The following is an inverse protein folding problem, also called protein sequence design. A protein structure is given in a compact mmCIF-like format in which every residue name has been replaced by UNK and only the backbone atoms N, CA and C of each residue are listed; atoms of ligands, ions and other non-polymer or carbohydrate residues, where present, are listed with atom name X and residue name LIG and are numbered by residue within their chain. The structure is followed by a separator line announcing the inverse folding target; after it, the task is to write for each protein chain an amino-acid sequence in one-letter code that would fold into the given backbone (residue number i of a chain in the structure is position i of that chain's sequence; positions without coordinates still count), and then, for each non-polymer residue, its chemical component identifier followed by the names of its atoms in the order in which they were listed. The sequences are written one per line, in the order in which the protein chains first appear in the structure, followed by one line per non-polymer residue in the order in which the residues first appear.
data_IF_988048141512
#
_entry.id   IF_988048141512
#
_cell.length_a   1.000
_cell.length_b   1.000
_cell.length_c   1.000
_cell.angle_alpha   90.00
_cell.angle_beta   90.00
_cell.angle_gamma   90.00
#
_symmetry.space_group_name_H-M   'P 1'
#
loop_
_entity.id
_entity.type
_entity.pdbx_description
1 polymer ?
#
# COMPACT_ATOMS: atom_id res chain seq x y z
N UNK A 1 51.36 -17.09 -91.78
CA UNK A 1 49.86 -16.55 -91.93
C UNK A 1 49.48 -15.18 -91.52
N UNK A 2 49.05 -13.65 -91.62
CA UNK A 2 48.99 -13.79 -93.75
C UNK A 2 49.08 -12.35 -93.52
N UNK A 3 49.07 -11.57 -94.53
CA UNK A 3 49.48 -10.57 -95.20
C UNK A 3 47.88 -9.59 -95.26
N UNK A 4 47.57 -8.32 -94.64
CA UNK A 4 47.70 -7.39 -95.84
C UNK A 4 47.61 -5.91 -95.12
N UNK A 5 48.52 -4.79 -96.29
CA UNK A 5 48.32 -3.57 -96.52
C UNK A 5 46.90 -3.01 -96.57
N UNK A 6 46.67 -1.86 -95.98
CA UNK A 6 46.82 -0.39 -96.91
C UNK A 6 47.05 0.68 -96.37
N UNK A 7 47.15 1.59 -96.87
CA UNK A 7 47.96 3.07 -96.78
C UNK A 7 46.96 4.55 -97.09
N UNK A 8 47.31 5.59 -96.28
CA UNK A 8 46.86 6.78 -96.95
C UNK A 8 47.35 7.61 -96.07
N UNK A 9 47.82 8.63 -96.37
CA UNK A 9 48.54 9.91 -95.77
C UNK A 9 47.13 10.95 -96.73
N UNK A 10 46.81 11.96 -95.50
CA UNK A 10 47.05 13.27 -95.88
C UNK A 10 46.99 14.54 -95.06
N UNK A 11 48.08 15.18 -95.17
CA UNK A 11 48.57 16.54 -94.08
C UNK A 11 47.51 17.42 -93.74
N UNK A 12 47.89 18.20 -92.81
CA UNK A 12 47.37 19.43 -92.57
C UNK A 12 47.78 19.59 -91.37
N UNK A 13 48.48 20.94 -90.73
CA UNK A 13 49.40 21.45 -89.66
C UNK A 13 48.61 22.29 -88.53
N UNK A 14 49.22 23.09 -87.88
CA UNK A 14 48.54 23.24 -86.52
C UNK A 14 48.14 24.84 -85.77
N UNK A 15 47.70 25.21 -84.67
CA UNK A 15 47.91 24.37 -83.61
C UNK A 15 46.59 24.89 -82.62
N UNK A 16 45.63 24.41 -81.10
CA UNK A 16 45.11 24.69 -80.47
C UNK A 16 45.55 24.08 -79.10
N UNK A 17 45.77 25.45 -78.05
CA UNK A 17 46.16 25.08 -76.83
C UNK A 17 45.09 24.31 -75.97
N UNK A 18 44.86 23.38 -75.35
CA UNK A 18 43.54 22.87 -74.64
C UNK A 18 44.87 22.74 -72.92
N UNK A 19 44.93 23.60 -72.25
CA UNK A 19 45.01 23.84 -70.87
C UNK A 19 44.05 22.86 -70.53
N UNK A 20 45.34 21.68 -69.76
CA UNK A 20 44.12 20.55 -69.38
C UNK A 20 44.25 21.10 -67.62
N UNK A 21 42.82 21.61 -67.45
CA UNK A 21 43.02 22.76 -66.39
C UNK A 21 42.47 21.14 -65.38
N UNK A 22 43.22 20.79 -64.53
CA UNK A 22 42.89 19.59 -63.28
C UNK A 22 42.10 20.05 -62.45
N UNK A 23 40.55 19.01 -62.72
CA UNK A 23 39.34 19.80 -61.58
C UNK A 23 40.05 19.31 -60.70
N UNK A 24 40.27 20.53 -59.91
CA UNK A 24 40.94 20.47 -57.96
C UNK A 24 39.39 20.21 -57.91
N UNK A 25 39.17 18.96 -56.60
CA UNK A 25 38.29 18.23 -56.05
C UNK A 25 38.32 19.03 -54.48
N UNK A 26 37.35 19.95 -54.74
CA UNK A 26 37.21 21.28 -53.60
C UNK A 26 36.75 20.10 -52.42
N UNK A 27 37.14 20.02 -51.24
CA UNK A 27 36.73 19.40 -50.21
C UNK A 27 36.17 20.49 -49.31
N UNK A 28 34.92 20.16 -48.76
CA UNK A 28 34.18 20.68 -48.49
C UNK A 28 33.51 20.17 -46.82
N UNK A 29 34.03 20.92 -45.73
CA UNK A 29 34.10 20.81 -44.61
C UNK A 29 33.80 20.87 -43.45
N UNK A 30 33.04 20.91 -42.18
CA UNK A 30 32.05 21.72 -41.53
C UNK A 30 33.72 22.05 -40.01
N UNK A 31 33.91 23.37 -39.89
CA UNK A 31 34.83 23.87 -39.20
C UNK A 31 33.87 24.34 -37.56
N UNK A 32 33.57 23.72 -36.60
CA UNK A 32 33.03 24.35 -35.47
C UNK A 32 34.27 24.90 -34.92
N UNK A 33 33.59 25.88 -34.07
CA UNK A 33 34.32 27.36 -32.96
C UNK A 33 33.37 26.79 -31.50
N UNK A 34 34.30 26.70 -30.31
CA UNK A 34 35.68 26.34 -29.97
C UNK A 34 36.03 24.75 -31.05
N UNK A 35 37.27 24.34 -31.98
CA UNK A 35 37.18 23.46 -32.55
C UNK A 35 37.26 22.48 -31.46
N UNK A 36 36.87 21.62 -31.20
CA UNK A 36 36.59 19.87 -30.26
C UNK A 36 36.01 19.35 -31.02
N UNK A 37 36.59 17.85 -30.69
CA UNK A 37 35.46 16.52 -30.64
C UNK A 37 34.86 16.24 -30.01
N UNK A 38 34.39 16.90 -29.02
CA UNK A 38 33.66 16.80 -27.80
C UNK A 38 33.41 17.70 -27.10
N UNK A 39 32.18 17.90 -26.86
CA UNK A 39 31.26 19.09 -25.98
C UNK A 39 30.55 19.07 -25.06
N UNK A 40 30.64 19.80 -24.00
CA UNK A 40 29.94 20.23 -22.95
C UNK A 40 28.80 20.58 -23.35
N UNK A 41 27.37 19.76 -23.60
CA UNK A 41 26.19 20.19 -23.90
C UNK A 41 25.73 21.32 -22.98
N UNK A 42 26.32 21.33 -21.93
CA UNK A 42 25.49 22.31 -20.70
C UNK A 42 26.51 23.63 -20.58
N UNK A 43 27.63 24.03 -21.10
CA UNK A 43 27.98 25.05 -21.11
C UNK A 43 28.59 25.45 -22.36
N UNK A 44 28.72 24.23 -23.15
CA UNK A 44 29.49 24.88 -24.79
C UNK A 44 28.01 25.09 -25.74
N UNK A 45 28.57 26.34 -26.19
CA UNK A 45 27.50 27.11 -27.09
C UNK A 45 28.04 26.82 -28.78
N UNK A 46 28.75 25.92 -29.18
CA UNK A 46 29.81 25.89 -30.19
C UNK A 46 29.07 27.02 -31.78
N UNK A 47 29.92 27.18 -32.96
CA UNK A 47 29.49 28.35 -33.52
C UNK A 47 30.25 27.78 -34.73
N UNK A 48 28.94 26.84 -35.88
CA UNK A 48 29.66 26.26 -37.09
C UNK A 48 29.89 27.19 -38.37
N UNK A 49 30.83 26.87 -38.96
CA UNK A 49 31.11 27.29 -40.33
C UNK A 49 31.07 25.87 -41.32
N UNK A 50 30.88 26.09 -42.50
CA UNK A 50 30.89 25.13 -43.89
C UNK A 50 32.10 25.72 -44.88
N UNK A 51 32.99 25.19 -44.81
CA UNK A 51 34.80 25.84 -45.96
C UNK A 51 34.34 25.07 -46.61
N UNK A 52 34.59 25.69 -47.58
CA UNK A 52 34.63 24.65 -49.34
C UNK A 52 36.10 25.39 -49.69
N UNK A 53 37.32 24.81 -49.69
CA UNK A 53 38.74 25.36 -49.59
C UNK A 53 38.57 26.58 -48.89
N UNK A 54 39.07 27.71 -49.02
CA UNK A 54 40.01 28.93 -48.76
C UNK A 54 38.50 30.17 -48.10
N UNK A 55 36.84 29.07 -48.58
CA UNK A 55 35.75 30.07 -48.31
C UNK A 55 35.19 29.58 -47.31
N UNK A 56 34.88 30.35 -46.42
CA UNK A 56 34.31 29.66 -45.31
C UNK A 56 32.69 30.68 -45.25
N UNK A 57 31.40 30.17 -44.85
CA UNK A 57 30.15 30.36 -45.21
C UNK A 57 29.83 29.83 -43.18
N UNK A 58 29.14 30.81 -43.01
CA UNK A 58 28.34 30.96 -41.62
C UNK A 58 27.21 31.28 -41.32
N UNK A 59 26.48 32.03 -42.72
CA UNK A 59 25.14 32.60 -43.18
C UNK A 59 24.39 31.22 -43.67
N UNK A 60 23.10 31.65 -43.75
CA UNK A 60 21.84 30.60 -44.99
C UNK A 60 22.31 28.98 -45.08
N UNK A 61 22.92 28.50 -43.66
CA UNK A 61 23.07 27.29 -43.27
C UNK A 61 22.06 26.25 -42.54
N UNK A 62 21.49 25.88 -43.94
CA UNK A 62 20.54 24.86 -43.05
C UNK A 62 21.00 23.27 -42.51
N UNK A 63 21.12 23.67 -40.92
CA UNK A 63 21.58 22.88 -40.08
C UNK A 63 20.81 22.11 -39.43
N UNK A 64 21.20 20.66 -39.13
CA UNK A 64 20.84 19.47 -38.35
C UNK A 64 21.47 18.65 -37.60
N UNK A 65 20.74 18.42 -36.23
CA UNK A 65 21.63 17.61 -35.63
C UNK A 65 20.82 16.58 -35.59
N UNK A 66 21.54 15.21 -36.04
CA UNK A 66 21.24 14.11 -36.34
C UNK A 66 21.42 12.92 -35.17
N UNK A 67 20.57 11.79 -35.58
CA UNK A 67 21.16 10.71 -34.59
C UNK A 67 22.47 9.83 -35.12
N UNK A 68 23.72 9.12 -34.47
CA UNK A 68 24.63 8.69 -34.55
C UNK A 68 24.85 7.70 -36.13
N UNK A 69 23.63 7.52 -36.57
CA UNK A 69 23.70 6.70 -37.64
C UNK A 69 22.82 7.49 -38.79
N UNK A 70 22.62 9.31 -38.40
CA UNK A 70 21.99 10.18 -39.37
C UNK A 70 20.69 9.60 -39.92
N UNK A 71 20.17 8.77 -39.71
CA UNK A 71 18.70 8.26 -40.07
C UNK A 71 17.61 9.33 -39.73
N UNK A 72 17.83 9.92 -37.73
CA UNK A 72 16.31 10.70 -37.23
C UNK A 72 17.09 12.19 -36.96
N UNK A 73 16.29 12.37 -37.17
CA UNK A 73 16.19 14.36 -37.56
C UNK A 73 15.88 14.38 -35.95
N UNK A 74 16.85 15.13 -34.77
CA UNK A 74 16.95 14.91 -33.32
C UNK A 74 16.84 16.99 -33.15
N UNK A 75 17.48 17.69 -34.09
CA UNK A 75 17.05 18.99 -34.11
C UNK A 75 17.11 19.64 -35.88
N UNK A 76 16.16 20.71 -36.25
CA UNK A 76 15.94 21.32 -37.28
C UNK A 76 16.10 22.73 -36.97
N UNK A 77 16.78 23.40 -38.22
CA UNK A 77 16.46 24.96 -38.49
C UNK A 77 17.14 26.01 -37.48
N UNK A 78 18.43 25.17 -37.25
CA UNK A 78 19.82 25.66 -36.60
C UNK A 78 20.19 26.65 -36.86
N UNK A 79 20.23 27.43 -36.35
CA UNK A 79 21.19 29.05 -36.48
C UNK A 79 22.91 28.42 -36.58
N UNK A 80 23.52 29.26 -36.81
CA UNK A 80 25.29 28.77 -37.11
C UNK A 80 25.57 28.82 -35.66
N UNK A 81 25.12 29.50 -34.28
CA UNK A 81 25.17 28.65 -33.74
C UNK A 81 24.43 27.51 -32.76
N UNK A 82 25.47 26.75 -32.50
CA UNK A 82 24.23 25.38 -32.69
C UNK A 82 23.74 24.69 -30.94
N UNK A 83 22.51 24.98 -30.41
CA UNK A 83 22.38 24.57 -28.63
C UNK A 83 22.19 22.95 -29.11
N UNK A 84 23.09 22.30 -27.81
CA UNK A 84 23.58 20.79 -27.84
C UNK A 84 22.41 20.10 -26.50
N UNK A 85 21.79 21.42 -25.75
CA UNK A 85 21.32 20.49 -24.69
C UNK A 85 19.84 20.05 -25.23
N UNK A 86 19.54 19.39 -24.27
CA UNK A 86 18.35 18.25 -24.41
C UNK A 86 18.34 17.21 -25.84
N UNK A 87 19.91 16.65 -25.88
CA UNK A 87 20.33 15.57 -26.50
C UNK A 87 20.43 14.53 -25.69
N UNK A 88 19.60 14.20 -24.85
CA UNK A 88 19.41 13.16 -23.28
C UNK A 88 19.65 11.39 -23.65
N UNK A 89 20.91 11.15 -23.30
CA UNK A 89 21.35 9.67 -23.34
C UNK A 89 22.04 9.59 -24.64
N UNK A 90 22.50 10.69 -25.43
CA UNK A 90 23.37 10.49 -26.27
C UNK A 90 24.54 11.11 -26.01
N UNK A 91 25.63 10.08 -26.54
CA UNK A 91 27.22 10.39 -26.08
C UNK A 91 27.75 10.85 -27.83
N UNK A 92 26.74 10.40 -28.36
CA UNK A 92 27.62 10.95 -30.08
C UNK A 92 26.15 11.63 -31.07
N UNK A 93 26.64 12.67 -31.67
CA UNK A 93 25.31 13.21 -32.74
C UNK A 93 26.44 13.74 -33.63
N UNK A 94 25.58 13.44 -35.30
CA UNK A 94 25.51 13.67 -36.04
C UNK A 94 25.49 15.38 -36.58
N UNK A 95 26.30 16.35 -36.78
CA UNK A 95 25.94 17.28 -37.40
C UNK A 95 25.87 17.76 -38.86
N UNK A 96 24.68 17.84 -39.59
CA UNK A 96 24.01 17.75 -41.20
C UNK A 96 24.20 19.06 -41.19
N UNK A 97 24.89 19.80 -42.42
CA UNK A 97 24.59 21.39 -42.75
C UNK A 97 24.80 21.32 -44.44
N UNK A 98 24.24 22.20 -45.05
CA UNK A 98 24.31 22.51 -46.69
C UNK A 98 23.82 24.24 -46.67
N UNK A 99 24.89 24.21 -47.65
CA UNK A 99 24.72 25.69 -48.35
C UNK A 99 23.80 25.49 -48.95
N UNK A 100 22.16 26.84 -49.16
CA UNK A 100 21.80 26.34 -50.47
C UNK A 100 22.63 27.55 -52.08
N UNK A 101 22.19 26.89 -53.11
CA UNK A 101 21.55 26.16 -54.06
C UNK A 101 21.62 25.00 -54.71
N UNK A 102 21.27 24.10 -54.86
CA UNK A 102 21.02 22.72 -55.62
C UNK A 102 21.99 21.60 -56.39
N UNK A 103 23.19 22.05 -55.73
CA UNK A 103 24.02 20.77 -56.29
C UNK A 103 24.92 20.32 -55.18
N UNK A 104 25.03 20.55 -53.94
CA UNK A 104 26.06 20.12 -52.78
C UNK A 104 25.28 19.04 -51.67
N UNK A 105 25.68 17.92 -51.88
CA UNK A 105 25.68 17.53 -50.84
C UNK A 105 25.57 17.30 -49.77
N UNK A 106 24.75 17.47 -48.36
CA UNK A 106 25.13 17.88 -47.16
C UNK A 106 26.74 17.45 -46.60
N UNK A 107 26.90 17.88 -45.96
CA UNK A 107 28.39 17.71 -45.31
C UNK A 107 27.99 17.32 -43.84
N UNK A 108 28.72 16.09 -43.19
CA UNK A 108 28.69 15.81 -42.16
C UNK A 108 29.43 15.33 -41.01
N UNK A 109 29.28 15.98 -40.21
CA UNK A 109 30.66 16.03 -39.15
C UNK A 109 30.09 15.00 -37.59
N UNK A 110 30.46 14.57 -36.93
CA UNK A 110 30.53 13.67 -35.82
C UNK A 110 31.04 14.45 -34.39
N UNK A 111 30.66 14.65 -33.62
CA UNK A 111 30.61 14.95 -32.48
C UNK A 111 30.50 14.18 -31.35
N UNK A 112 31.13 14.35 -30.24
CA UNK A 112 30.77 13.40 -28.79
C UNK A 112 30.09 14.96 -27.86
N UNK A 113 29.33 14.10 -27.00
CA UNK A 113 28.12 15.16 -26.08
C UNK A 113 29.14 14.59 -24.29
N UNK A 114 30.24 15.22 -23.66
CA UNK A 114 30.25 14.70 -22.14
C UNK A 114 30.07 15.81 -21.34
N UNK A 115 29.73 15.57 -20.55
CA UNK A 115 28.59 14.32 -19.69
C UNK A 115 27.76 14.31 -20.95
N UNK A 116 27.19 13.37 -20.73
CA UNK A 116 25.96 12.48 -21.23
C UNK A 116 24.82 12.77 -20.68
N UNK A 117 23.84 13.92 -20.93
CA UNK A 117 22.92 14.31 -20.22
C UNK A 117 21.86 13.06 -20.11
N UNK A 118 21.31 12.76 -19.07
CA UNK A 118 20.32 11.32 -18.37
C UNK A 118 18.55 12.33 -18.20
N UNK A 119 17.87 11.53 -18.13
CA UNK A 119 16.90 11.65 -17.61
C UNK A 119 16.69 11.14 -16.07
N UNK A 120 18.10 11.36 -15.58
CA UNK A 120 18.16 11.07 -14.11
C UNK A 120 16.77 9.82 -13.26
N UNK A 121 16.60 8.59 -14.44
CA UNK A 121 15.64 7.63 -14.05
C UNK A 121 16.44 6.73 -13.10
N UNK A 122 15.74 7.16 -11.84
CA UNK A 122 15.17 6.20 -10.44
C UNK A 122 16.14 4.68 -10.70
N UNK A 123 17.09 4.33 -9.71
CA UNK A 123 17.22 2.94 -9.96
C UNK A 123 16.79 2.07 -8.30
N UNK A 124 16.42 2.95 -7.90
CA UNK A 124 15.35 2.47 -6.55
C UNK A 124 14.39 1.61 -6.25
N UNK A 125 14.41 0.41 -5.62
CA UNK A 125 13.24 -0.68 -5.90
C UNK A 125 11.99 0.13 -5.52
N UNK A 126 11.05 -0.72 -6.40
CA UNK A 126 9.89 -0.72 -6.56
C UNK A 126 8.73 -1.40 -5.67
N UNK A 127 8.00 -0.89 -4.81
CA UNK A 127 7.04 -1.97 -4.04
C UNK A 127 5.51 -1.96 -4.70
N UNK A 128 5.06 -3.30 -5.31
CA UNK A 128 4.06 -2.64 -5.87
C UNK A 128 3.08 -3.98 -5.55
N UNK A 129 1.65 -3.90 -5.78
CA UNK A 129 0.84 -5.00 -5.35
C UNK A 129 0.50 -6.13 -6.29
N UNK A 130 -0.30 -6.97 -6.00
CA UNK A 130 -0.04 -8.36 -7.14
C UNK A 130 -0.84 -7.75 -8.26
N UNK A 131 -1.33 -6.75 -8.08
CA UNK A 131 -2.69 -6.71 -9.16
C UNK A 131 -2.64 -4.71 -8.93
N UNK A 132 -1.59 -4.07 -9.39
CA UNK A 132 -1.55 -3.01 -9.47
C UNK A 132 -2.54 -2.00 -10.77
N UNK A 133 -3.40 -1.29 -10.00
CA UNK A 133 -4.46 -0.40 -10.57
C UNK A 133 -3.88 0.33 -11.82
N UNK A 134 -2.59 0.50 -11.84
CA UNK A 134 -2.00 1.22 -12.91
C UNK A 134 -0.80 0.19 -12.92
N UNK A 135 -0.47 0.62 -14.37
CA UNK A 135 0.90 0.22 -14.99
C UNK A 135 1.65 1.18 -14.66
N UNK A 136 2.98 0.48 -14.09
CA UNK A 136 4.27 0.79 -13.71
C UNK A 136 4.86 1.54 -15.00
N UNK A 137 5.38 3.06 -14.53
CA UNK A 137 6.30 3.67 -15.22
C UNK A 137 7.33 2.88 -15.07
N UNK A 138 8.56 2.69 -16.35
CA UNK A 138 9.57 2.41 -16.36
C UNK A 138 10.80 3.62 -15.79
N UNK A 139 10.60 4.92 -15.85
CA UNK A 139 11.49 5.75 -15.10
C UNK A 139 10.20 6.77 -14.51
N UNK A 140 10.93 6.82 -13.33
CA UNK A 140 10.79 8.08 -12.05
C UNK A 140 11.80 8.94 -12.26
N UNK A 141 11.77 9.94 -11.92
CA UNK A 141 12.90 11.26 -11.86
C UNK A 141 12.27 12.29 -10.86
N UNK A 142 13.44 12.71 -9.99
CA UNK A 142 13.37 13.58 -8.97
C UNK A 142 13.29 15.26 -9.55
N UNK A 143 14.26 15.10 -10.91
CA UNK A 143 14.12 16.22 -11.84
C UNK A 143 13.02 16.62 -12.19
N UNK A 144 13.49 18.21 -12.31
CA UNK A 144 11.56 19.20 -12.99
C UNK A 144 11.49 19.07 -14.13
N UNK A 145 12.85 18.90 -14.99
CA UNK A 145 12.73 19.07 -16.73
C UNK A 145 12.24 17.40 -16.80
N UNK A 146 12.77 16.26 -16.77
CA UNK A 146 12.18 14.77 -15.94
C UNK A 146 10.67 14.54 -16.68
N UNK A 147 10.17 15.16 -14.81
CA UNK A 147 9.35 15.23 -14.57
C UNK A 147 8.10 16.03 -16.07
N UNK A 148 8.15 17.01 -16.19
CA UNK A 148 7.93 17.89 -17.14
C UNK A 148 7.65 17.00 -18.39
N UNK A 149 8.43 16.37 -18.88
CA UNK A 149 8.65 15.26 -20.14
C UNK A 149 7.95 14.43 -19.81
N UNK A 150 7.90 13.67 -18.91
CA UNK A 150 7.02 12.56 -18.51
C UNK A 150 5.46 12.41 -18.28
N UNK A 151 5.36 13.97 -17.47
CA UNK A 151 3.36 14.44 -17.79
C UNK A 151 2.81 14.68 -19.11
N UNK A 152 3.81 14.69 -20.30
CA UNK A 152 3.21 15.14 -21.26
C UNK A 152 3.45 14.26 -22.71
N UNK A 153 2.13 13.33 -23.22
CA UNK A 153 2.42 12.71 -23.39
C UNK A 153 3.59 12.06 -24.70
N UNK A 154 3.05 13.25 -25.67
CA UNK A 154 3.92 13.89 -27.01
C UNK A 154 5.46 13.50 -26.65
N UNK A 155 6.00 14.71 -25.47
CA UNK A 155 6.94 15.17 -25.52
C UNK A 155 7.62 13.39 -25.01
N UNK A 156 6.91 12.66 -23.74
CA UNK A 156 7.48 11.47 -23.52
C UNK A 156 7.59 10.40 -24.37
N UNK A 157 6.48 10.47 -25.19
CA UNK A 157 6.52 9.68 -26.67
C UNK A 157 8.26 9.70 -27.75
N UNK A 158 8.18 10.72 -27.57
CA UNK A 158 9.56 11.10 -28.10
C UNK A 158 10.76 10.88 -27.05
N UNK A 159 10.64 11.02 -26.30
CA UNK A 159 12.17 11.55 -25.67
C UNK A 159 12.45 9.61 -25.12
N UNK A 160 11.44 9.04 -25.30
CA UNK A 160 11.71 7.80 -24.91
C UNK A 160 11.28 6.42 -25.64
N UNK A 161 11.21 7.23 -27.47
CA UNK A 161 11.66 6.65 -28.71
C UNK A 161 12.43 5.52 -28.48
N UNK A 162 12.24 4.39 -28.95
CA UNK A 162 13.39 3.14 -28.79
C UNK A 162 13.88 2.81 -27.85
N UNK A 163 13.06 2.94 -26.33
CA UNK A 163 13.69 2.59 -25.03
C UNK A 163 13.11 1.11 -25.67
N UNK A 164 14.17 0.15 -24.85
CA UNK A 164 14.07 -1.41 -24.86
C UNK A 164 14.65 -1.68 -23.15
N UNK A 165 13.52 -2.36 -22.75
CA UNK A 165 13.70 -2.60 -21.34
C UNK A 165 12.95 -4.19 -21.34
N UNK A 166 13.84 -5.14 -20.80
CA UNK A 166 14.15 -6.50 -20.69
C UNK A 166 13.80 -6.79 -19.20
N UNK A 167 13.24 -7.75 -18.66
CA UNK A 167 13.13 -8.37 -17.31
C UNK A 167 14.02 -9.78 -16.95
N UNK A 168 14.17 -10.76 -16.45
CA UNK A 168 14.14 -12.24 -16.05
C UNK A 168 13.42 -12.28 -15.92
N UNK A 169 12.43 -12.12 -15.22
CA UNK A 169 11.11 -12.25 -15.49
C UNK A 169 10.02 -13.15 -16.29
N UNK A 170 9.52 -14.16 -16.84
CA UNK A 170 8.99 -14.91 -17.87
C UNK A 170 6.87 -14.16 -17.75
N UNK A 171 6.85 -13.09 -18.56
CA UNK A 171 5.41 -13.16 -18.72
C UNK A 171 5.39 -11.04 -18.75
N UNK A 172 6.01 -10.57 -18.20
CA UNK A 172 6.46 -9.49 -17.94
C UNK A 172 6.34 -8.92 -19.21
N UNK A 173 5.44 -7.73 -19.75
CA UNK A 173 5.29 -7.19 -20.86
C UNK A 173 5.79 -5.42 -20.46
N UNK A 174 6.70 -4.82 -22.10
CA UNK A 174 6.90 -3.62 -21.57
C UNK A 174 6.02 -2.93 -23.14
N UNK A 175 5.13 -1.79 -22.66
CA UNK A 175 4.46 -0.94 -23.72
C UNK A 175 5.01 0.62 -23.30
N UNK A 176 5.78 0.89 -24.49
CA UNK A 176 6.95 2.56 -24.48
C UNK A 176 7.56 2.19 -22.94
N UNK A 177 6.76 3.25 -22.35
CA UNK A 177 7.50 3.22 -20.82
C UNK A 177 7.03 2.93 -19.78
N UNK A 178 5.92 1.78 -20.06
CA UNK A 178 5.40 0.86 -18.67
C UNK A 178 5.36 -0.59 -19.05
N UNK A 179 4.84 -0.93 -17.98
CA UNK A 179 5.38 -2.29 -17.65
C UNK A 179 4.02 -2.78 -17.08
N UNK A 180 3.57 -3.72 -17.73
CA UNK A 180 2.86 -4.74 -16.90
C UNK A 180 3.46 -6.21 -16.18
N UNK A 181 3.00 -6.38 -15.49
CA UNK A 181 2.76 -7.80 -14.33
C UNK A 181 1.99 -8.94 -15.33
N UNK A 182 2.48 -10.20 -14.90
CA UNK A 182 2.02 -11.39 -15.51
C UNK A 182 0.82 -11.23 -14.36
N UNK A 183 -0.46 -11.96 -15.37
CA UNK A 183 -2.02 -11.93 -14.59
C UNK A 183 -1.89 -12.72 -13.23
N UNK A 184 -1.03 -13.79 -13.36
CA UNK A 184 -0.43 -14.73 -12.26
C UNK A 184 0.73 -14.93 -12.07
N UNK A 185 1.14 -14.57 -11.02
CA UNK A 185 2.86 -14.40 -10.71
C UNK A 185 2.82 -15.32 -9.13
N UNK A 186 3.60 -16.03 -8.44
CA UNK A 186 4.12 -16.71 -6.77
C UNK A 186 4.20 -14.73 -6.73
N UNK A 187 3.59 -15.23 -5.16
CA UNK A 187 3.89 -13.88 -4.38
C UNK A 187 4.38 -14.57 -3.10
N UNK A 188 5.60 -13.81 -2.11
CA UNK A 188 6.16 -12.48 -3.16
C UNK A 188 7.31 -12.83 -3.87
N UNK A 189 7.15 -12.25 -4.93
CA UNK A 189 8.27 -12.07 -6.20
C UNK A 189 8.96 -10.69 -6.37
N UNK A 190 10.45 -11.06 -6.61
CA UNK A 190 11.58 -10.22 -6.88
C UNK A 190 12.08 -10.20 -8.06
N UNK A 191 12.42 -9.38 -8.62
CA UNK A 191 13.20 -9.52 -10.15
C UNK A 191 13.36 -8.33 -10.67
N UNK A 192 14.49 -8.44 -11.32
CA UNK A 192 14.99 -7.23 -12.37
C UNK A 192 14.61 -6.74 -13.63
N UNK A 193 14.66 -5.43 -13.67
CA UNK A 193 14.29 -4.38 -14.78
C UNK A 193 15.98 -3.91 -15.64
N UNK A 194 16.10 -4.27 -16.39
CA UNK A 194 16.96 -3.47 -17.42
C UNK A 194 16.73 -2.78 -18.02
N UNK A 195 16.97 -1.22 -18.33
CA UNK A 195 16.39 -0.17 -19.49
C UNK A 195 17.45 0.41 -20.11
N UNK A 196 17.48 0.37 -21.78
CA UNK A 196 18.43 1.12 -22.59
C UNK A 196 17.71 1.73 -23.63
N UNK A 197 18.53 3.49 -23.01
CA UNK A 197 17.60 4.30 -24.52
C UNK A 197 19.02 4.90 -24.72
N UNK A 198 19.18 4.55 -25.75
CA UNK A 198 20.22 4.95 -26.59
C UNK A 198 21.99 4.80 -25.84
N UNK A 199 22.52 5.79 -25.56
CA UNK A 199 23.56 5.61 -24.43
C UNK A 199 23.50 5.59 -23.29
N UNK A 200 22.51 5.77 -22.68
CA UNK A 200 21.95 5.55 -21.40
C UNK A 200 21.19 4.21 -20.95
N UNK A 201 22.10 3.93 -19.99
CA UNK A 201 21.73 2.44 -19.18
C UNK A 201 21.00 3.02 -17.55
N UNK A 202 19.54 1.97 -17.45
CA UNK A 202 19.41 2.39 -15.74
C UNK A 202 18.98 0.87 -15.42
N UNK A 203 18.96 0.58 -14.18
CA UNK A 203 18.59 -0.21 -13.43
C UNK A 203 17.93 -0.88 -12.12
N UNK A 204 17.01 -1.24 -12.05
CA UNK A 204 15.79 -1.16 -10.70
C UNK A 204 15.12 -2.55 -10.36
N UNK A 205 14.74 -2.81 -9.07
CA UNK A 205 14.05 -3.87 -8.77
C UNK A 205 12.50 -3.54 -8.36
N UNK A 206 12.25 -4.68 -9.22
CA UNK A 206 10.50 -5.12 -8.40
C UNK A 206 10.22 -5.91 -7.57
N UNK A 207 9.97 -5.59 -6.46
CA UNK A 207 9.22 -6.07 -5.34
C UNK A 207 7.55 -6.60 -5.77
N UNK A 208 7.16 -7.48 -5.78
CA UNK A 208 5.62 -7.95 -5.64
C UNK A 208 5.45 -8.31 -4.15
N UNK A 209 4.74 -7.54 -3.60
CA UNK A 209 4.31 -8.30 -2.56
C UNK A 209 3.02 -8.26 -1.65
N UNK A 210 2.35 -9.16 -0.97
CA UNK A 210 1.11 -8.11 -0.44
C UNK A 210 1.03 -7.31 0.53
N UNK A 211 0.44 -6.12 0.49
CA UNK A 211 0.32 -5.49 1.62
C UNK A 211 -0.22 -6.18 3.22
N UNK A 212 0.22 -5.77 4.17
CA UNK A 212 0.73 -6.42 5.47
C UNK A 212 -0.09 -5.12 6.36
N UNK A 213 -0.54 -5.40 7.21
CA UNK A 213 -1.38 -4.70 8.63
C UNK A 213 -0.07 -4.59 9.15
N UNK A 214 0.41 -3.50 9.72
CA UNK A 214 1.52 -3.47 11.16
C UNK A 214 0.81 -2.35 12.28
N UNK A 215 0.61 -3.36 13.16
CA UNK A 215 0.03 -2.90 14.67
C UNK A 215 1.11 -2.39 15.39
N UNK A 216 1.22 -0.54 15.63
CA UNK A 216 2.18 0.03 16.41
C UNK A 216 1.49 0.11 17.86
N UNK A 217 1.73 -0.41 19.07
CA UNK A 217 1.06 -0.27 20.39
C UNK A 217 1.32 1.09 20.90
N UNK A 218 0.23 1.96 21.58
CA UNK A 218 0.28 3.24 21.78
C UNK A 218 1.48 3.42 23.09
N UNK A 219 2.09 3.99 23.35
CA UNK A 219 3.22 4.23 24.54
C UNK A 219 1.94 5.48 25.37
N UNK A 220 1.84 5.42 26.75
CA UNK A 220 1.90 5.86 27.69
C UNK A 220 2.20 5.57 28.77
N UNK A 221 3.25 6.83 28.83
CA UNK A 221 4.75 7.74 29.73
C UNK A 221 5.50 6.74 29.26
N UNK A 222 5.97 5.33 29.75
CA UNK A 222 7.12 4.76 29.68
C UNK A 222 6.78 2.86 29.44
N UNK A 223 5.10 2.82 29.90
CA UNK A 223 4.83 1.15 29.35
C UNK A 223 3.83 1.58 27.96
N UNK A 224 4.30 0.23 27.47
CA UNK A 224 3.41 0.05 26.16
C UNK A 224 2.13 -0.77 26.71
N UNK A 225 0.79 0.43 26.04
CA UNK A 225 -0.20 -0.28 26.35
C UNK A 225 -0.86 -0.86 25.23
N UNK A 226 -1.30 -2.47 24.80
CA UNK A 226 -1.93 -3.09 23.98
C UNK A 226 -3.26 -2.61 24.12
N UNK A 227 -4.03 -2.12 24.98
CA UNK A 227 -5.67 -1.62 24.87
C UNK A 227 -5.54 -0.95 23.84
N UNK A 228 -4.63 -0.66 22.77
CA UNK A 228 -4.98 0.45 21.52
C UNK A 228 -3.75 0.55 20.43
N UNK A 229 -4.38 0.42 19.48
CA UNK A 229 -2.87 0.37 18.60
C UNK A 229 -3.32 1.34 17.14
N UNK A 230 -2.12 1.89 16.35
CA UNK A 230 -2.40 2.60 15.98
C UNK A 230 -1.54 1.94 14.26
N UNK A 231 -1.98 1.82 13.00
CA UNK A 231 -2.13 1.09 11.98
C UNK A 231 -0.97 1.92 10.82
N UNK A 232 -0.66 0.58 10.61
CA UNK A 232 0.13 1.25 9.03
C UNK A 232 -0.13 -0.09 7.98
N UNK A 233 -0.12 0.41 6.66
CA UNK A 233 -0.46 -0.72 5.58
C UNK A 233 1.46 -0.90 5.30
N UNK A 234 1.95 -2.01 5.07
CA UNK A 234 2.94 -2.27 4.71
C UNK A 234 3.34 -3.20 3.78
N UNK A 235 4.03 -2.43 2.59
CA UNK A 235 4.49 -3.22 1.46
C UNK A 235 5.89 -3.76 1.37
N UNK A 236 6.51 -4.45 1.63
CA UNK A 236 8.09 -4.77 1.86
C UNK A 236 8.21 -3.79 3.09
N UNK A 237 9.78 -2.78 2.40
CA UNK A 237 9.84 -2.33 3.87
C UNK A 237 9.22 -0.88 4.42
N UNK A 238 8.34 -0.44 3.05
CA UNK A 238 7.43 0.69 2.83
C UNK A 238 6.10 0.86 3.35
N UNK A 239 5.96 1.28 4.63
CA UNK A 239 4.90 1.51 5.56
C UNK A 239 4.45 2.55 5.28
N UNK A 240 2.85 3.29 4.95
CA UNK A 240 2.02 4.28 5.30
C UNK A 240 1.15 4.23 6.39
N UNK A 241 1.03 5.00 6.98
CA UNK A 241 -0.27 5.86 7.93
C UNK A 241 -1.43 6.24 6.79
N UNK A 242 -2.63 6.33 7.20
CA UNK A 242 -3.38 6.60 6.18
C UNK A 242 -4.94 7.22 7.11
N UNK A 243 -5.82 7.86 6.67
CA UNK A 243 -6.69 7.40 7.00
C UNK A 243 -7.78 6.48 6.21
N UNK A 244 -7.47 5.02 7.17
CA UNK A 244 -7.78 3.61 6.76
C UNK A 244 -9.50 3.77 7.22
N UNK A 245 -10.37 3.01 6.37
CA UNK A 245 -11.30 2.10 7.10
C UNK A 245 -11.20 1.08 7.74
N UNK A 246 -11.23 1.17 8.69
CA UNK A 246 -10.95 -0.14 9.71
C UNK A 246 -12.10 -0.67 10.65
N UNK A 247 -12.17 -2.13 10.59
CA UNK A 247 -13.16 -2.81 11.11
C UNK A 247 -12.59 -3.79 12.33
N UNK A 248 -12.93 -4.17 12.98
CA UNK A 248 -12.82 -5.45 14.23
C UNK A 248 -14.23 -6.40 13.71
N UNK A 249 -13.37 -7.64 12.99
CA UNK A 249 -14.12 -8.58 12.98
C UNK A 249 -14.15 -9.82 13.67
N UNK A 250 -14.66 -10.61 14.07
CA UNK A 250 -14.17 -12.04 15.19
C UNK A 250 -13.65 -12.76 14.08
N UNK A 251 -13.36 -14.16 14.95
CA UNK A 251 -13.08 -15.37 14.15
C UNK A 251 -13.64 -15.97 13.03
N UNK A 252 -15.23 -15.63 13.28
CA UNK A 252 -15.97 -16.27 11.93
C UNK A 252 -16.26 -14.99 11.44
N UNK A 253 -15.77 -14.02 11.15
CA UNK A 253 -16.27 -12.81 10.08
C UNK A 253 -17.05 -11.86 10.65
N UNK A 254 -17.47 -12.30 11.72
CA UNK A 254 -19.06 -10.99 12.34
C UNK A 254 -18.39 -9.79 12.55
N UNK A 255 -19.16 -8.77 12.23
CA UNK A 255 -18.63 -7.38 12.66
C UNK A 255 -18.82 -7.21 14.12
N UNK A 256 -17.58 -6.70 14.89
CA UNK A 256 -17.49 -6.41 16.38
C UNK A 256 -17.64 -5.06 16.02
N UNK A 257 -17.20 -4.13 15.48
CA UNK A 257 -16.97 -2.95 15.07
C UNK A 257 -16.36 -2.44 14.02
N UNK A 258 -17.31 -1.05 13.49
CA UNK A 258 -17.15 -0.92 11.63
C UNK A 258 -16.59 0.47 12.02
N UNK A 259 -16.26 1.24 10.64
CA UNK A 259 -16.23 2.71 10.59
C UNK A 259 -14.92 3.38 11.28
N UNK A 260 -14.15 2.64 12.13
CA UNK A 260 -12.81 3.13 12.62
C UNK A 260 -12.47 4.01 12.10
N UNK A 261 -12.85 5.54 12.05
CA UNK A 261 -11.88 6.20 11.23
C UNK A 261 -10.88 7.22 12.00
N UNK A 262 -11.28 6.91 13.92
CA UNK A 262 -9.93 7.15 14.18
C UNK A 262 -8.91 7.19 15.09
N UNK A 263 -7.85 6.97 14.42
CA UNK A 263 -6.58 6.25 15.51
C UNK A 263 -6.40 7.06 16.48
N UNK A 264 -6.08 6.09 17.62
CA UNK A 264 -5.82 4.79 17.64
C UNK A 264 -7.35 4.11 17.96
N UNK A 265 -7.13 2.56 17.35
CA UNK A 265 -7.81 1.70 17.41
C UNK A 265 -8.12 1.07 19.00
N UNK A 266 -9.25 1.36 19.37
CA UNK A 266 -9.07 0.58 20.91
C UNK A 266 -9.58 -0.62 20.97
N UNK A 267 -9.06 -1.65 21.18
CA UNK A 267 -9.17 -3.15 21.39
C UNK A 267 -9.82 -3.42 22.78
N UNK A 268 -10.53 -2.56 23.63
CA UNK A 268 -11.17 -2.82 24.96
C UNK A 268 -12.38 -2.91 24.55
N UNK A 269 -13.78 -3.82 25.70
CA UNK A 269 -14.75 -3.80 24.98
C UNK A 269 -15.14 -4.96 24.16
N UNK A 270 -13.89 -5.86 23.70
CA UNK A 270 -14.07 -6.66 22.59
C UNK A 270 -14.20 -8.25 23.96
N UNK A 271 -15.01 -8.03 24.65
CA UNK A 271 -15.21 -8.78 25.86
C UNK A 271 -15.15 -10.28 25.65
N UNK A 272 -14.46 -11.48 26.50
CA UNK A 272 -14.22 -12.77 25.96
C UNK A 272 -13.76 -13.09 24.79
N UNK A 273 -13.38 -12.68 24.01
CA UNK A 273 -12.60 -12.45 22.30
C UNK A 273 -10.86 -12.43 23.11
N UNK A 274 -10.47 -13.79 22.59
CA UNK A 274 -9.41 -13.94 22.63
C UNK A 274 -8.33 -14.02 21.54
N UNK A 275 -8.78 -13.86 20.52
CA UNK A 275 -8.60 -13.70 18.85
C UNK A 275 -9.45 -12.60 18.19
N UNK A 276 -9.02 -11.60 17.31
CA UNK A 276 -9.98 -11.15 16.56
C UNK A 276 -9.29 -10.80 15.37
N UNK A 277 -9.73 -10.10 14.05
CA UNK A 277 -9.41 -9.95 12.70
C UNK A 277 -9.47 -8.37 12.85
N UNK A 278 -8.77 -7.77 12.66
CA UNK A 278 -8.05 -6.37 12.34
C UNK A 278 -8.16 -6.03 10.97
N UNK A 279 -9.33 -5.42 10.40
CA UNK A 279 -9.24 -5.13 8.83
C UNK A 279 -9.23 -3.84 8.62
N UNK A 280 -8.07 -3.29 7.60
CA UNK A 280 -7.90 -1.92 7.33
C UNK A 280 -7.96 -1.91 5.46
N UNK A 281 -8.58 -1.14 5.40
CA UNK A 281 -8.93 -0.81 3.77
C UNK A 281 -8.56 1.13 3.61
N UNK A 282 -7.83 1.14 2.74
CA UNK A 282 -7.42 2.34 2.15
C UNK A 282 -8.82 2.95 1.74
N UNK A 283 -8.84 4.57 2.05
CA UNK A 283 -10.08 4.82 1.65
C UNK A 283 -10.20 5.54 -0.17
N UNK A 284 -11.43 5.42 -0.45
CA UNK A 284 -11.79 5.69 -1.85
C UNK A 284 -10.32 4.40 -2.64
N UNK A 285 -9.88 3.57 -2.10
CA UNK A 285 -9.13 2.78 -3.24
C UNK A 285 -10.10 1.70 -3.41
N UNK A 286 -10.20 0.87 -4.55
CA UNK A 286 -10.60 -0.82 -4.47
C UNK A 286 -9.89 -1.75 -4.75
N UNK A 287 -8.93 -1.68 -3.45
CA UNK A 287 -8.05 -2.53 -3.22
C UNK A 287 -8.58 -3.41 -2.34
N UNK A 288 -8.11 -4.78 -2.61
CA UNK A 288 -8.76 -5.65 -1.21
C UNK A 288 -7.88 -4.78 0.34
N UNK A 289 -9.02 -5.52 1.62
CA UNK A 289 -8.44 -4.87 2.51
C UNK A 289 -7.91 -6.05 2.94
N UNK A 290 -6.82 -5.43 3.62
CA UNK A 290 -5.53 -6.07 4.39
C UNK A 290 -6.08 -6.24 5.58
N UNK A 291 -5.73 -7.31 6.17
CA UNK A 291 -6.22 -8.21 7.41
C UNK A 291 -5.08 -8.69 8.24
N UNK A 292 -5.11 -8.58 9.45
CA UNK A 292 -4.53 -9.14 10.57
C UNK A 292 -4.95 -9.56 11.81
N UNK A 293 -4.27 -10.75 11.99
CA UNK A 293 -5.10 -11.88 13.25
C UNK A 293 -4.32 -10.82 14.57
N UNK A 294 -5.11 -10.52 15.47
CA UNK A 294 -4.60 -9.80 16.85
C UNK A 294 -5.03 -11.49 18.01
N UNK A 295 -4.12 -11.84 18.46
CA UNK A 295 -4.07 -12.48 20.32
C UNK A 295 -4.72 -11.15 21.28
N UNK A 296 -5.66 -11.48 21.66
CA UNK A 296 -6.22 -10.37 23.20
C UNK A 296 -5.30 -11.32 24.18
N UNK A 297 -4.93 -10.44 25.30
CA UNK A 297 -4.51 -11.11 25.92
C UNK A 297 -3.89 -9.86 27.21
N UNK A 298 -4.77 -10.28 28.02
CA UNK A 298 -5.18 -11.10 28.82
C UNK A 298 -6.70 -10.59 28.63
N UNK A 299 -7.75 -12.05 28.04
CA UNK A 299 -8.93 -11.70 27.70
C UNK A 299 -9.74 -10.98 28.92
N UNK A 300 -10.59 -10.13 28.44
CA UNK A 300 -11.21 -9.31 29.24
C UNK A 300 -12.49 -9.81 29.58
N UNK A 301 -12.69 -9.59 30.85
CA UNK A 301 -14.42 -10.72 31.42
C UNK A 301 -14.98 -9.63 31.46
N UNK A 302 -16.33 -10.41 31.31
CA UNK A 302 -18.02 -9.85 31.26
C UNK A 302 -18.21 -9.73 32.76
N UNK A 303 -17.53 -10.27 33.62
CA UNK A 303 -17.57 -10.14 34.72
C UNK A 303 -19.15 -10.63 35.61
N UNK A 304 -19.66 -11.27 34.94
CA UNK A 304 -20.65 -12.05 35.58
C UNK A 304 -20.57 -12.38 37.30
N UNK A 305 -22.20 -12.21 37.61
CA UNK A 305 -22.10 -12.72 39.60
C UNK A 305 -22.01 -13.81 39.49
N UNK A 306 -21.16 -14.16 39.73
CA UNK A 306 -21.16 -15.81 40.28
C UNK A 306 -21.87 -16.02 41.44
N UNK A 307 -22.50 -15.17 42.11
CA UNK A 307 -23.37 -15.52 43.49
C UNK A 307 -24.15 -16.72 43.34
N UNK A 308 -24.62 -17.55 44.23
CA UNK A 308 -25.29 -18.63 44.30
C UNK A 308 -26.67 -17.75 44.44
N UNK A 309 -27.78 -18.57 43.17
CA UNK A 309 -29.17 -18.10 43.06
C UNK A 309 -29.72 -19.47 43.74
N UNK A 310 -30.99 -18.77 44.69
CA UNK A 310 -32.01 -19.46 45.67
C UNK A 310 -33.28 -19.22 45.21
N UNK A 311 -34.20 -20.34 45.11
CA UNK A 311 -35.27 -20.18 43.95
C UNK A 311 -35.86 -21.52 45.18
N UNK A 312 -37.04 -20.63 44.84
CA UNK A 312 -38.63 -21.68 45.12
C UNK A 312 -38.96 -22.57 43.60
N UNK A 313 -40.08 -23.74 44.45
CA UNK A 313 -40.34 -24.42 43.38
C UNK A 313 -41.36 -23.68 42.17
N UNK A 314 -41.90 -22.60 42.92
CA UNK A 314 -42.76 -22.15 41.88
C UNK A 314 -42.23 -21.03 40.97
N UNK A 315 -40.72 -20.61 41.59
CA UNK A 315 -39.95 -19.23 40.73
C UNK A 315 -39.10 -20.33 40.04
N UNK A 316 -39.08 -21.78 40.11
CA UNK A 316 -38.25 -22.42 39.05
C UNK A 316 -38.53 -22.71 37.77
N UNK A 317 -39.84 -22.35 37.59
CA UNK A 317 -40.27 -22.09 36.34
C UNK A 317 -40.16 -20.56 35.75
N UNK A 318 -39.54 -19.97 35.79
CA UNK A 318 -39.46 -18.58 35.10
C UNK A 318 -37.58 -18.42 34.79
N UNK A 319 -37.38 -17.75 33.71
CA UNK A 319 -35.95 -17.95 33.14
C UNK A 319 -35.26 -17.27 33.50
N UNK A 320 -33.96 -18.21 34.30
CA UNK A 320 -32.79 -17.74 34.81
C UNK A 320 -31.77 -16.72 34.07
N UNK A 321 -31.91 -15.82 34.49
CA UNK A 321 -30.64 -15.28 33.71
C UNK A 321 -28.95 -15.86 33.26
N UNK A 322 -29.04 -15.94 32.35
CA UNK A 322 -27.21 -17.15 32.39
C UNK A 322 -25.61 -16.38 32.96
N UNK A 323 -25.72 -14.98 32.68
CA UNK A 323 -24.82 -14.05 33.22
C UNK A 323 -25.67 -12.50 34.04
N UNK A 324 -25.42 -11.94 35.06
CA UNK A 324 -26.15 -11.00 35.79
C UNK A 324 -24.79 -9.58 35.44
N UNK A 325 -24.44 -8.67 35.17
CA UNK A 325 -23.22 -8.09 34.78
C UNK A 325 -23.18 -7.05 36.03
N UNK A 326 -21.94 -7.11 36.42
CA UNK A 326 -22.03 -6.48 38.56
C UNK A 326 -21.73 -4.82 37.59
N UNK A 327 -21.29 -4.37 36.37
CA UNK A 327 -21.01 -3.11 35.92
C UNK A 327 -22.19 -2.51 35.33
N UNK A 328 -22.55 -1.86 35.60
CA UNK A 328 -23.62 -0.31 35.46
C UNK A 328 -23.51 -0.33 33.80
N UNK A 329 -22.80 -0.23 32.95
CA UNK A 329 -22.27 -0.01 31.75
C UNK A 329 -22.61 -1.67 31.05
N UNK A 330 -22.52 -2.19 30.88
CA UNK A 330 -22.61 -3.41 30.50
C UNK A 330 -23.75 -4.12 31.02
N UNK A 331 -24.54 -3.86 31.95
CA UNK A 331 -25.69 -3.42 32.20
C UNK A 331 -26.97 -2.94 30.75
N UNK A 332 -26.39 -1.32 30.82
CA UNK A 332 -27.26 -0.62 30.20
C UNK A 332 -27.06 -0.87 28.32
N UNK A 333 -25.56 -1.61 28.30
CA UNK A 333 -25.47 -2.11 26.92
C UNK A 333 -25.96 -3.20 26.41
N UNK A 334 -26.12 -4.91 26.87
CA UNK A 334 -26.55 -5.60 27.01
C UNK A 334 -28.08 -5.69 27.42
N UNK A 335 -28.92 -5.08 27.92
CA UNK A 335 -30.59 -4.12 27.80
C UNK A 335 -31.08 -4.33 26.56
N UNK A 336 -30.53 -4.25 25.77
CA UNK A 336 -31.33 -4.46 24.31
C UNK A 336 -31.00 -5.70 23.38
N UNK A 337 -31.74 -6.70 23.71
CA UNK A 337 -31.81 -7.68 23.30
C UNK A 337 -31.53 -8.63 21.77
N UNK A 338 -31.32 -7.85 20.75
CA UNK A 338 -30.43 -7.91 19.93
C UNK A 338 -29.07 -7.91 19.96
N UNK A 339 -29.00 -6.99 20.71
CA UNK A 339 -27.20 -6.67 20.75
C UNK A 339 -27.00 -7.83 22.01
N UNK A 340 -27.55 -8.40 22.79
CA UNK A 340 -27.56 -9.85 23.94
C UNK A 340 -26.94 -11.18 22.53
N UNK A 341 -28.36 -11.21 22.36
CA UNK A 341 -28.11 -12.57 21.17
C UNK A 341 -27.18 -12.60 20.42
N UNK A 342 -26.73 -11.35 19.36
CA UNK A 342 -25.82 -11.23 18.71
C UNK A 342 -24.50 -11.69 19.36
N UNK A 343 -24.12 -11.21 20.71
CA UNK A 343 -22.75 -11.55 21.35
C UNK A 343 -22.68 -12.54 21.82
N UNK A 344 -23.69 -12.83 22.81
CA UNK A 344 -24.23 -14.15 23.09
C UNK A 344 -24.02 -15.54 22.02
N UNK A 345 -24.23 -15.53 20.64
CA UNK A 345 -24.24 -16.09 19.91
C UNK A 345 -23.42 -17.88 20.18
N UNK A 346 -22.31 -17.77 20.56
CA UNK A 346 -21.40 -18.85 20.63
C UNK A 346 -21.71 -18.83 22.57
N UNK A 347 -22.90 -19.06 23.05
CA UNK A 347 -22.47 -19.51 24.20
C UNK A 347 -23.04 -20.77 24.64
N UNK A 348 -21.77 -21.83 25.37
CA UNK A 348 -22.35 -23.01 25.55
C UNK A 348 -22.59 -22.83 27.04
N UNK A 349 -23.51 -23.97 27.67
CA UNK A 349 -23.93 -24.08 29.37
C UNK A 349 -24.47 -25.30 29.02
N UNK A 350 -24.02 -25.65 30.50
CA UNK A 350 -24.32 -27.36 31.11
C UNK A 350 -24.68 -27.03 32.06
N UNK A 351 -25.09 -28.15 32.84
CA UNK A 351 -26.02 -28.43 34.12
C UNK A 351 -25.84 -29.48 34.54
N UNK A 352 -24.82 -29.75 35.80
CA UNK A 352 -25.12 -30.93 36.54
C UNK A 352 -26.31 -31.96 36.03
N UNK A 353 -27.45 -31.24 36.46
CA UNK A 353 -28.60 -31.90 36.24
C UNK A 353 -29.29 -31.95 34.72
N UNK A 354 -30.06 -33.13 34.12
CA UNK A 354 -30.81 -33.23 33.15
C UNK A 354 -31.71 -32.86 33.05
N UNK A 355 -32.34 -31.84 31.75
CA UNK A 355 -33.63 -31.67 32.08
C UNK A 355 -33.48 -30.01 31.57
N UNK A 356 -32.37 -29.46 31.95
CA UNK A 356 -32.05 -28.07 32.25
C UNK A 356 -32.20 -27.58 30.90
N UNK A 357 -33.04 -26.96 30.10
CA UNK A 357 -32.80 -26.81 28.81
C UNK A 357 -32.54 -24.71 29.08
N UNK A 358 -31.26 -24.74 27.67
CA UNK A 358 -30.76 -23.07 27.91
C UNK A 358 -31.30 -22.65 26.03
N UNK A 359 -31.47 -21.30 26.62
CA UNK A 359 -31.20 -19.92 25.62
C UNK A 359 -29.92 -19.29 25.23
N UNK A 360 -29.88 -18.66 24.67
CA UNK A 360 -28.48 -17.71 24.30
C UNK A 360 -28.62 -16.95 25.57
N UNK A 361 -29.39 -16.67 26.52
CA UNK A 361 -29.74 -15.71 27.76
C UNK A 361 -30.08 -15.91 28.93
N UNK A 362 -31.15 -16.93 28.68
CA UNK A 362 -31.88 -17.20 29.85
C UNK A 362 -31.78 -18.99 30.21
N UNK A 363 -31.33 -19.80 31.36
CA UNK A 363 -31.47 -21.01 31.26
C UNK A 363 -33.08 -21.43 31.92
N UNK A 364 -34.20 -22.27 32.30
CA UNK A 364 -35.27 -23.21 32.50
C UNK A 364 -34.92 -24.40 33.16
N UNK A 365 -35.57 -24.19 34.18
CA UNK A 365 -35.37 -25.72 35.05
C UNK A 365 -36.13 -26.37 34.93
N UNK A 366 -35.80 -28.24 34.91
CA UNK A 366 -37.17 -28.90 34.25
C UNK A 366 -38.17 -28.68 35.79
N UNK A 367 -39.28 -28.99 34.62
CA UNK A 367 -40.45 -28.91 35.61
C UNK A 367 -41.06 -30.01 36.53
N UNK A 368 -40.37 -30.19 37.40
CA UNK A 368 -40.47 -31.15 38.48
C UNK A 368 -40.94 -30.79 39.66
N UNK A 369 -41.30 -31.88 40.29
CA UNK A 369 -42.16 -31.50 41.71
C UNK A 369 -40.87 -31.76 42.70
N UNK A 370 -39.50 -31.84 42.71
CA UNK A 370 -38.61 -31.96 43.36
C UNK A 370 -38.53 -30.73 44.11
N UNK A 371 -39.33 -30.44 45.33
CA UNK A 371 -38.96 -30.08 46.63
C UNK A 371 -37.29 -29.02 46.49
N UNK A 372 -36.40 -30.01 46.47
CA UNK A 372 -34.87 -29.84 46.85
C UNK A 372 -33.77 -30.07 46.18
N UNK A 373 -33.44 -29.61 45.12
CA UNK A 373 -32.85 -29.84 44.00
C UNK A 373 -31.45 -29.08 43.97
N UNK A 374 -30.06 -29.22 43.90
CA UNK A 374 -29.32 -28.51 43.41
C UNK A 374 -28.40 -28.77 41.88
N UNK A 375 -28.35 -27.09 41.85
CA UNK A 375 -27.65 -27.44 39.90
C UNK A 375 -26.60 -26.49 39.97
N UNK A 376 -25.69 -27.48 39.46
CA UNK A 376 -24.22 -26.31 39.11
C UNK A 376 -24.60 -25.96 37.65
N UNK A 377 -24.43 -25.00 36.83
CA UNK A 377 -24.30 -24.46 35.76
C UNK A 377 -22.74 -24.23 35.33
N UNK A 378 -22.64 -24.38 34.24
CA UNK A 378 -20.72 -24.30 33.79
C UNK A 378 -20.98 -23.41 32.04
N UNK A 379 -20.99 -22.07 32.23
CA UNK A 379 -20.76 -21.60 31.07
C UNK A 379 -19.50 -21.14 30.13
N UNK A 380 -19.72 -21.24 29.16
CA UNK A 380 -18.37 -20.89 28.20
C UNK A 380 -18.82 -20.30 27.02
N UNK A 381 -18.02 -18.67 26.83
CA UNK A 381 -18.55 -18.00 25.79
C UNK A 381 -17.17 -17.56 25.04
N UNK A 382 -16.24 -18.10 24.42
CA UNK A 382 -15.41 -17.91 23.29
C UNK A 382 -14.39 -18.41 24.35
N UNK A 383 -13.44 -17.18 24.82
CA UNK A 383 -12.19 -17.39 25.39
C UNK A 383 -12.63 -17.22 27.67
N UNK A 384 -14.24 -16.56 27.57
CA UNK A 384 -14.69 -16.34 29.42
C UNK A 384 -15.30 -18.06 29.63
N UNK A 385 -14.75 -17.93 31.09
CA UNK A 385 -15.76 -19.21 31.74
C UNK A 385 -15.98 -18.50 33.03
N UNK A 386 -17.24 -19.13 32.88
CA UNK A 386 -17.65 -18.87 34.49
C UNK A 386 -18.75 -20.02 35.23
N UNK A 387 -19.03 -20.21 36.02
CA UNK A 387 -19.73 -21.35 37.19
C UNK A 387 -20.41 -20.47 38.14
N UNK A 388 -21.94 -20.55 38.01
CA UNK A 388 -22.60 -20.56 39.23
C UNK A 388 -23.81 -21.36 39.88
N UNK A 389 -24.04 -21.54 40.77
CA UNK A 389 -24.93 -22.67 41.88
C UNK A 389 -26.17 -22.12 41.80
N UNK A 390 -27.23 -22.99 41.70
CA UNK A 390 -28.93 -22.57 41.96
C UNK A 390 -29.56 -23.82 42.86
N UNK A 391 -29.50 -23.45 43.97
CA UNK A 391 -30.21 -24.10 45.12
C UNK A 391 -32.00 -23.79 45.25
N UNK A 392 -32.78 -24.90 44.27
CA UNK A 392 -34.40 -25.12 44.46
C UNK A 392 -34.50 -26.34 46.20
N UNK A 393 -35.18 -25.03 46.67
CA UNK A 393 -35.21 -25.39 48.07
C UNK A 393 -37.30 -25.31 48.50
N UNK A 394 -37.74 -25.83 49.60
CA UNK A 394 -38.99 -25.38 49.66
C UNK A 394 -39.81 -24.21 49.99
N UNK A 395 -40.96 -23.89 49.80
CA UNK A 395 -41.03 -22.28 49.86
C UNK A 395 -40.84 -21.91 51.68
N UNK A 396 -41.02 -23.30 52.47
CA UNK A 396 -40.70 -23.17 54.20
C UNK A 396 -39.58 -22.63 54.30
N UNK A 397 -38.41 -22.97 53.85
CA UNK A 397 -37.43 -22.50 53.80
C UNK A 397 -36.55 -21.28 53.23
N UNK A 398 -36.85 -21.14 52.11
CA UNK A 398 -37.19 -19.45 51.67
C UNK A 398 -37.58 -18.40 52.89
N UNK A 399 -38.53 -18.29 53.09
CA UNK A 399 -39.46 -17.87 54.06
C UNK A 399 -38.26 -17.80 55.58
N UNK A 400 -38.13 -19.25 56.08
CA UNK A 400 -36.79 -18.99 56.79
C UNK A 400 -35.52 -17.81 57.10
N UNK A 401 -35.02 -18.28 55.58
CA UNK A 401 -33.61 -17.39 55.21
C UNK A 401 -34.15 -15.37 55.46
N UNK A 402 -35.41 -15.49 54.07
CA UNK A 402 -35.68 -14.04 54.40
C UNK A 402 -36.05 -13.58 55.81
N UNK A 403 -36.78 -14.39 56.32
CA UNK A 403 -37.20 -14.33 57.96
C UNK A 403 -35.39 -14.27 58.58
N UNK A 404 -34.52 -14.58 58.80
CA UNK A 404 -33.30 -14.53 59.35
C UNK A 404 -32.70 -12.97 58.88
N UNK A 405 -32.70 -12.91 57.27
CA UNK A 405 -32.39 -11.99 56.67
C UNK A 405 -32.89 -10.38 57.35
N UNK A 406 -34.39 -10.62 56.94
CA UNK A 406 -35.31 -9.65 58.08
C UNK A 406 -35.01 -9.35 59.42
N UNK A 407 -34.24 -10.21 59.98
CA UNK A 407 -34.43 -10.29 61.43
C UNK A 407 -32.67 -9.95 61.82
N UNK A 408 -31.82 -10.27 60.99
CA UNK A 408 -30.42 -9.50 61.06
C UNK A 408 -30.77 -7.83 60.85
N UNK A 409 -31.27 -8.40 59.56
CA UNK A 409 -31.39 -6.31 58.81
C UNK A 409 -31.81 -5.66 59.95
N UNK A 410 -33.19 -6.18 61.02
CA UNK A 410 -33.82 -5.51 61.98
C UNK A 410 -33.02 -5.56 63.14
N UNK A 411 -32.13 -6.55 63.25
CA UNK A 411 -31.19 -6.22 64.70
C UNK A 411 -29.80 -5.48 64.59
N UNK A 412 -29.23 -5.04 63.04
CA UNK A 412 -28.33 -4.28 62.61
C UNK A 412 -29.18 -2.77 62.69
N UNK A 413 -30.44 -2.62 62.04
CA UNK A 413 -31.02 -1.08 62.48
C UNK A 413 -31.39 -0.71 63.39
N UNK A 414 -31.15 -1.93 64.85
CA UNK A 414 -31.86 -1.52 66.11
C UNK A 414 -30.34 -1.18 66.75
N UNK A 415 -28.99 -2.30 66.46
CA UNK A 415 -28.03 -1.85 66.83
C UNK A 415 -27.08 -0.29 65.97
N UNK A 416 -27.47 -0.15 64.65
CA UNK A 416 -27.42 1.01 64.54
C UNK A 416 -28.22 2.36 64.77
N UNK A 417 -29.28 1.63 64.78
CA UNK A 417 -29.84 2.82 65.49
C UNK A 417 -29.92 3.11 67.14
N UNK A 418 -29.04 2.20 67.93
CA UNK A 418 -28.30 2.27 69.34
C UNK A 418 -26.97 3.12 69.07
N UNK A 419 -26.34 2.92 68.19
CA UNK A 419 -24.65 3.54 67.65
C UNK A 419 -24.89 4.96 66.93
N UNK A 420 -26.00 5.29 65.97
CA UNK A 420 -26.06 6.28 65.22
C UNK A 420 -26.87 7.22 66.44
N UNK A 421 -26.69 7.35 67.30
CA UNK A 421 -26.66 8.63 68.47
C UNK A 421 -24.95 9.30 69.05
N UNK A 422 -24.14 8.65 68.21
CA UNK A 422 -22.68 9.24 68.14
C UNK A 422 -22.00 8.78 66.90
N UNK A 423 -21.76 9.73 65.85
CA UNK A 423 -20.31 9.60 64.83
C UNK A 423 -21.60 9.23 63.31
N UNK A 424 -21.78 10.56 62.57
CA UNK A 424 -22.10 11.27 61.52
C UNK A 424 -20.17 10.95 60.28
N UNK A 425 -20.83 10.25 59.32
CA UNK A 425 -19.54 10.01 58.34
C UNK A 425 -19.23 9.00 58.01
N UNK A 426 -19.44 8.01 57.35
CA UNK A 426 -18.87 7.84 56.22
C UNK A 426 -19.95 6.83 55.14
N UNK A 427 -19.76 7.15 53.86
CA UNK A 427 -20.26 6.23 52.90
C UNK A 427 -19.84 5.12 52.01
N UNK A 428 -20.16 3.78 52.77
CA UNK A 428 -20.10 2.66 52.31
C UNK A 428 -21.51 1.74 51.75
N UNK A 429 -22.05 1.75 50.37
CA UNK A 429 -22.84 0.72 50.23
C UNK A 429 -22.96 -0.46 49.80
N UNK A 430 -23.71 -0.73 51.18
CA UNK A 430 -24.17 -3.01 51.14
C UNK A 430 -24.38 -3.01 49.95
N UNK A 431 -23.98 -4.25 49.68
CA UNK A 431 -24.29 -5.30 48.21
C UNK A 431 -25.69 -6.00 48.76
N UNK A 432 -26.68 -5.66 48.29
CA UNK A 432 -27.81 -6.42 48.38
C UNK A 432 -27.72 -7.99 47.41
N UNK A 433 -28.05 -9.15 48.41
CA UNK A 433 -28.07 -10.65 48.01
C UNK A 433 -29.93 -9.87 47.11
N UNK A 434 -29.98 -10.49 45.62
CA UNK A 434 -30.53 -11.01 45.34
C UNK A 434 -31.82 -12.22 45.46
N UNK A 435 -32.71 -11.82 46.61
CA UNK A 435 -33.66 -13.14 46.60
C UNK A 435 -34.87 -12.72 45.50
N UNK A 436 -34.97 -13.82 44.62
CA UNK A 436 -36.16 -13.77 44.18
C UNK A 436 -37.62 -14.40 44.68
N UNK A 437 -38.09 -13.94 45.70
CA UNK A 437 -39.28 -14.51 46.15
C UNK A 437 -40.24 -14.43 45.52
#
# INVERSE_FOLDING_TARGET
MSAKTIIKNVTADPPGDTEQRDASVVVTDIVMQPNASTYDPQTTLPSLKVCAGPICYSTDLKTKILDRQGTTVLRDGLSNKINLTDLQCRSIVLISTSTDPKHLLPVQMKIGLNPVETFECSEAPRYVPPKPFRLLDLCESESSYTKAVLANATARTRAFANLTCNSNKPGVRFTGLTMHLPEQMEIPSVFEIRCFLHDCRWMFQVNVDRDKLKLIPIKIGNDLVFDAVSLQICRGPKCWAGPFNTSILDTNNHLLRGNLTKEPVSLRGLYCRNEVHLVAQEKDVEAEPVRHTIQLYPVEQLNCSQTDIYITPASATKPIPLCSFTSAQLRDTFDNEDVYNTFFEGIQCTSSVPGTRFTKRHLQLPTDNLSKQNYTIDCKLYGCRWEFRIFKQPESACIVCCCIFLHVHKLWLSLLGQWARGLMNSGSGFKSQIIYC
#
